data_IF_024190939190
#
_entry.id   IF_024190939190
#
_cell.length_a   1.000
_cell.length_b   1.000
_cell.length_c   1.000
_cell.angle_alpha   90.00
_cell.angle_beta   90.00
_cell.angle_gamma   90.00
#
_symmetry.space_group_name_H-M   'P 1'
#
loop_
_entity.id
_entity.type
_entity.pdbx_description
1 polymer ?
#
# COMPACT_ATOMS: atom_id res chain seq x y z
N UNK A 1 66.80 33.58 -8.43
CA UNK A 1 65.94 33.77 -7.52
C UNK A 1 64.54 33.79 -8.32
N UNK A 2 63.38 32.65 -8.14
CA UNK A 2 62.64 32.91 -9.21
C UNK A 2 60.97 32.72 -7.96
N UNK A 3 60.71 34.33 -8.32
CA UNK A 3 58.86 34.93 -7.88
C UNK A 3 58.43 34.37 -9.01
N UNK A 4 57.30 33.66 -8.46
CA UNK A 4 55.71 32.65 -8.75
C UNK A 4 54.80 33.78 -7.69
N UNK A 5 54.34 34.50 -8.63
CA UNK A 5 53.04 35.10 -8.14
C UNK A 5 51.80 34.24 -8.34
N UNK A 6 51.51 33.56 -7.25
CA UNK A 6 50.25 33.27 -7.37
C UNK A 6 49.00 34.23 -7.17
N UNK A 7 48.28 33.98 -8.47
CA UNK A 7 47.29 35.35 -9.29
C UNK A 7 46.10 34.05 -8.74
N UNK A 8 44.77 34.69 -8.65
CA UNK A 8 43.33 34.24 -8.69
C UNK A 8 42.61 32.99 -7.38
N UNK A 9 41.61 33.58 -7.15
CA UNK A 9 41.02 33.29 -5.68
C UNK A 9 39.63 32.82 -6.60
N UNK A 10 40.07 31.02 -5.99
CA UNK A 10 38.92 30.34 -5.85
C UNK A 10 37.58 30.88 -6.28
N UNK A 11 36.61 29.54 -7.04
CA UNK A 11 35.36 30.07 -7.11
C UNK A 11 34.15 28.87 -5.98
N UNK A 12 34.32 29.31 -5.02
CA UNK A 12 34.14 28.77 -3.72
C UNK A 12 32.44 29.09 -3.03
N UNK A 13 32.12 30.16 -3.86
CA UNK A 13 30.62 30.50 -3.50
C UNK A 13 29.20 29.81 -4.43
N UNK A 14 29.56 29.71 -5.69
CA UNK A 14 28.62 28.87 -6.58
C UNK A 14 28.47 27.80 -6.01
N UNK A 15 29.39 26.47 -5.78
CA UNK A 15 29.14 25.12 -5.82
C UNK A 15 28.59 24.74 -4.02
N UNK A 16 28.21 26.15 -3.16
CA UNK A 16 27.34 25.45 -2.04
C UNK A 16 26.13 26.21 -1.89
N UNK A 17 25.49 26.77 -3.24
CA UNK A 17 23.93 26.81 -3.93
C UNK A 17 23.82 25.77 -4.61
N UNK A 18 24.39 24.76 -5.03
CA UNK A 18 23.98 23.32 -6.13
C UNK A 18 23.96 22.32 -4.43
N UNK A 19 24.34 22.50 -3.60
CA UNK A 19 24.33 21.37 -2.73
C UNK A 19 23.05 21.65 -1.67
N UNK A 20 22.56 23.16 -1.48
CA UNK A 20 21.76 23.28 -0.89
C UNK A 20 20.57 23.17 -1.63
N UNK A 21 20.18 22.70 -2.60
CA UNK A 21 19.21 22.04 -3.65
C UNK A 21 18.55 21.12 -3.35
N UNK A 22 19.49 19.92 -2.91
CA UNK A 22 19.59 18.37 -3.13
C UNK A 22 18.93 18.10 -1.86
N UNK A 23 18.56 18.93 -0.86
CA UNK A 23 18.05 18.43 0.54
C UNK A 23 16.74 19.20 0.67
N UNK A 24 16.12 19.56 -0.37
CA UNK A 24 14.62 19.89 -0.11
C UNK A 24 13.62 18.85 -0.82
N UNK A 25 14.03 17.38 -1.25
CA UNK A 25 13.00 16.85 -2.04
C UNK A 25 13.58 15.24 -1.35
N UNK A 26 13.79 15.31 0.17
CA UNK A 26 13.32 14.06 0.99
C UNK A 26 11.82 14.44 1.17
N UNK A 27 10.80 13.80 0.59
CA UNK A 27 9.48 13.46 0.73
C UNK A 27 9.41 13.01 1.85
N UNK A 28 8.76 13.17 3.65
CA UNK A 28 8.74 12.30 4.80
C UNK A 28 7.58 11.15 4.18
N UNK A 29 7.95 9.98 4.09
CA UNK A 29 6.78 9.53 4.23
C UNK A 29 5.40 10.04 5.17
N UNK A 30 4.21 9.79 4.36
CA UNK A 30 2.86 10.29 4.83
C UNK A 30 2.54 9.40 6.08
N UNK A 31 2.24 9.39 6.75
CA UNK A 31 1.69 8.19 8.49
C UNK A 31 0.49 7.59 7.67
N UNK A 32 0.25 6.48 7.52
CA UNK A 32 -0.29 5.94 7.07
C UNK A 32 -1.91 6.36 7.48
N UNK A 33 -2.86 6.45 6.83
CA UNK A 33 -4.51 7.19 6.81
C UNK A 33 -5.03 5.83 6.19
N UNK A 34 -6.49 5.99 7.29
CA UNK A 34 -7.30 5.20 7.36
C UNK A 34 -7.65 5.19 5.78
N UNK A 35 -7.19 4.27 4.77
CA UNK A 35 -7.74 4.16 3.19
C UNK A 35 -9.03 3.78 3.18
N UNK A 36 -8.94 2.44 3.50
CA UNK A 36 -10.11 1.59 3.15
C UNK A 36 -10.71 1.06 4.66
N UNK A 37 -11.87 1.04 4.48
CA UNK A 37 -13.01 0.57 6.06
C UNK A 37 -13.58 -0.35 6.21
N UNK A 38 -12.22 -1.58 6.34
CA UNK A 38 -12.46 -3.09 6.29
C UNK A 38 -14.13 -3.29 6.89
N UNK A 39 -14.05 -3.12 8.31
CA UNK A 39 -14.90 -3.63 8.85
C UNK A 39 -16.48 -3.28 8.30
N UNK A 40 -16.30 -2.24 7.60
CA UNK A 40 -17.66 -1.74 7.05
C UNK A 40 -18.29 -3.00 5.66
N UNK A 41 -16.65 -3.35 5.30
CA UNK A 41 -17.12 -4.26 4.05
C UNK A 41 -17.91 -5.79 4.65
N UNK A 42 -17.24 -6.20 5.67
CA UNK A 42 -17.83 -7.32 6.24
C UNK A 42 -18.79 -7.83 6.04
N UNK A 43 -19.52 -9.19 5.70
CA UNK A 43 -20.13 -9.37 5.52
C UNK A 43 -21.73 -9.35 3.95
N UNK A 44 -20.54 -7.97 3.51
CA UNK A 44 -20.81 -7.74 2.10
C UNK A 44 -20.87 -8.96 1.31
N UNK A 45 -21.13 -8.71 0.26
CA UNK A 45 -20.62 -9.14 -1.05
C UNK A 45 -19.96 -8.55 -2.37
N UNK A 46 -19.61 -9.00 -2.74
CA UNK A 46 -18.53 -8.35 -4.15
C UNK A 46 -19.51 -7.33 -4.97
N UNK A 47 -21.05 -7.60 -5.66
CA UNK A 47 -21.51 -6.11 -5.65
C UNK A 47 -21.85 -4.96 -5.11
N UNK A 48 -22.00 -6.05 -3.75
CA UNK A 48 -22.27 -4.41 -2.49
C UNK A 48 -20.81 -3.83 -2.33
N UNK A 49 -19.56 -4.46 -2.09
CA UNK A 49 -18.66 -3.89 -2.30
C UNK A 49 -18.21 -3.01 -3.28
N UNK A 50 -18.60 -3.04 -4.16
CA UNK A 50 -18.75 -2.36 -6.01
C UNK A 50 -19.19 -1.10 -5.64
N UNK A 51 -20.45 -0.77 -5.24
CA UNK A 51 -21.14 -0.04 -4.71
C UNK A 51 -20.75 0.99 -3.96
N UNK A 52 -19.62 0.31 -2.22
CA UNK A 52 -19.44 1.25 -1.55
C UNK A 52 -17.35 1.63 -2.20
N UNK A 53 -17.31 1.06 -2.89
CA UNK A 53 -15.84 1.35 -3.21
C UNK A 53 -15.60 2.28 -4.42
N UNK A 54 -16.23 1.79 -5.76
CA UNK A 54 -16.70 2.25 -7.01
C UNK A 54 -16.02 1.21 -7.71
N UNK A 55 -16.20 1.32 -9.37
CA UNK A 55 -15.39 0.43 -9.94
C UNK A 55 -14.14 0.17 -9.80
N UNK A 56 -13.44 -1.38 -9.77
CA UNK A 56 -12.38 -1.80 -9.04
C UNK A 56 -11.02 -1.61 -10.51
N UNK A 57 -9.96 -1.47 -10.64
CA UNK A 57 -8.94 -0.85 -11.72
C UNK A 57 -9.42 -1.84 -12.91
N UNK A 58 -9.65 -3.24 -12.46
CA UNK A 58 -9.13 -4.34 -13.58
C UNK A 58 -11.02 -4.42 -13.68
N UNK A 59 -11.23 -4.90 -15.34
CA UNK A 59 -12.53 -5.22 -15.18
C UNK A 59 -12.33 -6.82 -14.78
N UNK A 60 -13.57 -7.21 -13.78
CA UNK A 60 -13.29 -8.41 -13.34
C UNK A 60 -13.40 -9.48 -15.10
N UNK A 61 -12.89 -10.46 -14.81
CA UNK A 61 -12.85 -11.97 -16.11
C UNK A 61 -14.51 -11.94 -15.99
N UNK A 62 -15.01 -11.87 -17.42
CA UNK A 62 -16.45 -12.55 -17.53
C UNK A 62 -16.75 -13.63 -17.06
N UNK A 63 -17.95 -14.41 -16.57
CA UNK A 63 -18.54 -15.58 -16.52
C UNK A 63 -17.79 -16.54 -17.86
N UNK A 64 -17.61 -15.88 -18.95
CA UNK A 64 -16.60 -16.52 -19.84
C UNK A 64 -15.49 -17.50 -19.22
N UNK A 65 -14.81 -17.69 -18.61
CA UNK A 65 -13.77 -18.19 -17.72
C UNK A 65 -14.29 -19.20 -16.49
N UNK A 66 -14.99 -20.26 -16.79
CA UNK A 66 -15.19 -21.19 -15.84
C UNK A 66 -14.22 -21.43 -14.60
N UNK A 67 -12.60 -21.19 -15.20
CA UNK A 67 -11.81 -22.41 -14.04
C UNK A 67 -11.33 -21.94 -12.95
N UNK A 68 -11.74 -20.43 -13.19
CA UNK A 68 -11.06 -19.78 -12.34
C UNK A 68 -11.81 -19.90 -10.67
N UNK A 69 -11.32 -20.68 -9.47
CA UNK A 69 -11.94 -20.71 -8.38
C UNK A 69 -12.40 -19.79 -7.77
N UNK A 70 -11.47 -18.84 -7.90
CA UNK A 70 -10.80 -17.37 -7.23
C UNK A 70 -10.92 -15.83 -8.01
N UNK A 71 -11.71 -15.01 -8.36
CA UNK A 71 -11.94 -14.14 -8.99
C UNK A 71 -11.30 -12.91 -8.05
N UNK A 72 -10.87 -11.97 -8.54
CA UNK A 72 -10.02 -10.78 -7.53
C UNK A 72 -10.56 -9.56 -8.16
N UNK A 73 -10.74 -8.11 -6.95
CA UNK A 73 -10.78 -6.89 -7.19
C UNK A 73 -9.72 -6.28 -6.87
N UNK A 74 -9.31 -5.39 -7.27
CA UNK A 74 -7.80 -4.67 -7.14
C UNK A 74 -8.62 -2.96 -6.56
N UNK A 75 -8.30 -2.15 -5.83
CA UNK A 75 -8.62 -0.85 -6.06
C UNK A 75 -7.53 -0.59 -5.38
N UNK A 76 -6.68 0.34 -6.31
CA UNK A 76 -5.98 1.20 -5.46
C UNK A 76 -6.39 2.96 -5.22
N UNK A 77 -5.96 3.01 -3.84
CA UNK A 77 -5.86 4.74 -3.25
C UNK A 77 -4.57 5.02 -2.97
N UNK A 78 -4.09 6.29 -2.81
CA UNK A 78 -3.03 7.05 -2.32
C UNK A 78 -1.48 6.13 -1.89
N UNK A 79 -1.47 4.89 -3.15
CA UNK A 79 -0.57 4.50 -2.71
C UNK A 79 -0.80 2.79 -2.26
N UNK A 80 -2.15 3.16 -1.73
CA UNK A 80 -2.32 1.71 -1.07
C UNK A 80 -3.35 0.91 -1.77
N UNK A 81 -3.40 -0.15 -1.77
CA UNK A 81 -3.86 -1.42 -2.65
C UNK A 81 -4.61 -2.22 -1.77
N UNK A 82 -6.05 -2.35 -2.02
CA UNK A 82 -6.59 -3.46 -1.70
C UNK A 82 -7.44 -4.54 -2.30
N UNK A 83 -7.28 -5.42 -2.32
CA UNK A 83 -7.50 -6.43 -2.98
C UNK A 83 -8.03 -7.86 -2.24
N UNK A 84 -9.43 -7.95 -3.06
CA UNK A 84 -10.15 -8.84 -2.82
C UNK A 84 -10.74 -10.28 -3.48
N UNK A 85 -10.34 -10.64 -2.72
CA UNK A 85 -10.97 -12.65 -2.70
C UNK A 85 -11.58 -13.17 -3.01
N UNK A 86 -13.13 -13.37 -4.15
CA UNK A 86 -14.22 -13.81 -4.19
C UNK A 86 -14.49 -14.71 -5.06
N UNK A 87 -15.61 -15.76 -4.49
CA UNK A 87 -16.02 -16.89 -5.44
C UNK A 87 -17.19 -16.53 -6.27
N UNK A 88 -16.92 -16.53 -7.50
CA UNK A 88 -17.62 -16.24 -9.11
C UNK A 88 -19.11 -16.54 -8.47
N UNK A 89 -19.36 -18.05 -8.06
CA UNK A 89 -20.14 -18.50 -8.44
C UNK A 89 -21.00 -17.78 -7.35
N UNK A 90 -21.19 -17.63 -5.98
CA UNK A 90 -22.07 -17.11 -5.11
C UNK A 90 -21.44 -16.02 -4.39
N UNK A 91 -20.39 -14.75 -5.18
CA UNK A 91 -20.19 -13.41 -4.80
C UNK A 91 -20.04 -13.45 -3.88
N UNK A 92 -19.74 -14.48 -2.66
CA UNK A 92 -19.10 -14.35 -1.47
C UNK A 92 -17.97 -14.08 -1.27
N UNK A 93 -17.38 -13.11 -0.48
CA UNK A 93 -15.80 -12.56 -0.12
C UNK A 93 -15.30 -13.40 0.78
N UNK A 94 -14.20 -13.77 0.31
CA UNK A 94 -13.24 -15.29 0.88
C UNK A 94 -11.92 -14.36 1.88
N UNK A 95 -11.36 -13.04 1.35
CA UNK A 95 -10.06 -12.68 1.99
C UNK A 95 -10.28 -11.05 1.03
N UNK A 96 -9.66 -10.22 2.17
CA UNK A 96 -9.33 -9.34 1.82
C UNK A 96 -7.92 -8.93 1.88
N UNK A 97 -6.98 -8.34 0.74
CA UNK A 97 -5.74 -8.25 1.12
C UNK A 97 -5.23 -6.98 0.97
N UNK A 98 -4.46 -6.36 1.59
CA UNK A 98 -3.76 -4.78 1.91
C UNK A 98 -2.53 -4.86 1.83
N UNK A 99 -1.90 -3.97 0.76
CA UNK A 99 -0.78 -3.88 0.67
C UNK A 99 -0.37 -2.36 0.00
N UNK A 100 0.83 -1.78 0.50
CA UNK A 100 1.38 -0.61 0.97
C UNK A 100 2.62 -0.66 0.01
N UNK A 101 2.57 0.43 -1.04
CA UNK A 101 3.61 0.64 -1.61
C UNK A 101 4.84 0.72 -0.99
N UNK A 102 5.20 1.49 -0.19
CA UNK A 102 6.28 1.18 1.11
C UNK A 102 6.18 0.39 1.80
N UNK A 103 6.93 0.13 2.92
CA UNK A 103 7.33 -0.97 4.39
C UNK A 103 7.17 -0.08 5.51
N UNK A 104 6.50 -0.31 6.49
CA UNK A 104 6.21 -0.07 7.79
C UNK A 104 7.16 -1.25 8.91
N UNK A 105 7.39 -0.13 9.79
CA UNK A 105 8.47 -1.24 10.56
C UNK A 105 7.39 -1.93 11.39
N UNK A 106 6.20 -1.67 11.31
CA UNK A 106 5.13 -2.51 12.50
C UNK A 106 3.63 -2.75 11.66
N UNK A 107 3.19 -3.84 11.28
CA UNK A 107 2.07 -4.53 11.09
C UNK A 107 0.84 -3.52 11.46
N UNK A 108 0.79 -3.04 12.91
CA UNK A 108 0.06 -2.36 13.27
C UNK A 108 -0.19 -1.03 12.82
N UNK A 109 1.03 -0.13 11.78
CA UNK A 109 0.91 0.77 10.65
C UNK A 109 0.02 0.40 9.35
N UNK A 110 0.75 -0.87 9.15
CA UNK A 110 -0.60 -1.74 7.76
C UNK A 110 -1.88 -1.67 8.12
N UNK A 111 -2.10 -2.74 9.44
CA UNK A 111 -3.98 -2.39 9.59
C UNK A 111 -4.95 -0.94 10.10
N UNK A 112 -3.66 0.10 10.40
CA UNK A 112 -4.56 1.37 10.16
C UNK A 112 -5.05 1.97 8.45
N UNK A 113 -4.57 1.31 7.69
CA UNK A 113 -4.64 1.41 6.51
C UNK A 113 -6.12 1.23 5.91
N UNK A 114 -6.82 -0.13 6.69
CA UNK A 114 -7.91 -0.91 6.52
C UNK A 114 -8.75 -1.11 7.62
N UNK A 115 -8.33 0.14 8.18
CA UNK A 115 -9.27 0.48 10.04
C UNK A 115 -9.91 -0.28 10.73
N UNK A 116 -8.40 -1.16 10.97
CA UNK A 116 -8.47 -2.66 11.42
C UNK A 116 -7.79 -2.55 12.82
N UNK A 117 -8.11 -3.04 13.54
CA UNK A 117 -7.26 -3.05 14.97
C UNK A 117 -6.64 -4.83 15.18
N UNK A 118 -5.33 -4.75 15.89
CA UNK A 118 -4.83 -6.44 16.21
C UNK A 118 -5.22 -7.44 16.50
N UNK A 119 -6.74 -7.32 16.63
CA UNK A 119 -7.55 -8.37 17.23
C UNK A 119 -8.16 -9.06 16.31
N UNK A 120 -7.86 -10.66 16.30
CA UNK A 120 -9.06 -11.44 15.86
C UNK A 120 -10.31 -11.34 16.08
N UNK A 121 -11.00 -11.88 15.57
CA UNK A 121 -12.78 -11.63 16.00
C UNK A 121 -13.54 -12.73 15.79
N UNK A 122 -14.66 -12.84 15.75
CA UNK A 122 -15.57 -14.00 15.20
C UNK A 122 -15.92 -14.27 13.74
N UNK A 123 -15.54 -12.82 13.14
CA UNK A 123 -15.88 -12.70 12.03
C UNK A 123 -14.84 -12.35 11.04
N UNK A 124 -13.42 -12.80 11.58
CA UNK A 124 -12.18 -12.85 10.34
C UNK A 124 -11.16 -13.27 11.56
N UNK A 125 -9.52 -13.24 10.97
CA UNK A 125 -8.49 -13.35 11.53
C UNK A 125 -7.65 -13.17 10.53
N UNK A 126 -6.44 -12.32 11.39
CA UNK A 126 -5.12 -11.19 10.47
C UNK A 126 -4.05 -11.94 10.26
N UNK A 127 -3.65 -12.07 9.42
CA UNK A 127 -2.27 -12.85 8.19
C UNK A 127 -1.51 -11.44 8.23
N UNK A 128 -0.31 -11.06 9.10
CA UNK A 128 0.80 -10.08 8.58
C UNK A 128 1.68 -10.70 7.00
N UNK A 129 1.56 -9.89 6.63
CA UNK A 129 2.69 -9.98 5.17
C UNK A 129 3.64 -9.38 5.14
N UNK A 130 4.57 -10.21 4.93
CA UNK A 130 6.72 -9.57 5.24
C UNK A 130 6.68 -9.78 3.76
N UNK A 131 8.05 -8.52 3.64
CA UNK A 131 8.88 -9.06 2.61
C UNK A 131 10.28 -9.90 2.83
N UNK A 132 10.16 -10.79 1.97
CA UNK A 132 11.25 -11.62 2.41
C UNK A 132 12.66 -10.73 2.54
N UNK A 133 12.73 -9.78 2.11
CA UNK A 133 14.24 -9.60 2.44
C UNK A 133 14.52 -7.90 3.00
N UNK A 134 13.55 -7.49 3.96
CA UNK A 134 13.77 -6.68 4.63
C UNK A 134 12.82 -6.58 5.82
N UNK A 135 13.49 -6.18 6.88
CA UNK A 135 12.41 -6.47 8.48
C UNK A 135 11.29 -4.85 8.38
N UNK A 136 10.96 -5.38 7.22
CA UNK A 136 9.33 -4.47 6.90
C UNK A 136 8.13 -4.76 6.54
N UNK A 137 7.24 -4.71 7.34
CA UNK A 137 5.63 -4.98 6.90
C UNK A 137 5.33 -4.13 5.65
N UNK A 138 4.75 -4.75 4.75
CA UNK A 138 3.73 -3.66 3.30
C UNK A 138 2.78 -4.40 3.57
N UNK A 139 2.23 -5.32 3.64
CA UNK A 139 1.11 -6.10 3.64
C UNK A 139 0.03 -7.12 5.04
N UNK A 140 -1.24 -7.09 4.85
CA UNK A 140 -1.71 -7.59 5.75
C UNK A 140 -2.85 -8.65 4.44
N UNK A 141 -3.66 -9.84 5.30
CA UNK A 141 -4.34 -10.55 5.01
C UNK A 141 -5.20 -10.71 5.98
N UNK A 142 -6.32 -10.07 5.01
CA UNK A 142 -7.55 -10.74 6.40
C UNK A 142 -8.69 -11.87 5.60
N UNK A 143 -8.38 -12.85 6.63
CA UNK A 143 -9.58 -14.03 6.22
C UNK A 143 -10.55 -13.91 6.78
N UNK A 144 -12.03 -14.06 6.23
CA UNK A 144 -13.06 -14.05 6.52
C UNK A 144 -13.52 -16.01 7.23
N UNK A 145 -14.39 -15.64 7.90
CA UNK A 145 -14.86 -16.93 8.82
C UNK A 145 -16.04 -17.77 8.21
#
# INVERSE_FOLDING_TARGET
MMNVEFNSLKPVKNFLYILLLICASCKEPKPPQVTFDIPALIGKNIDEVRIVLGRPLENPPGPSKPQKRLFENNYDKEGQSLLIYFNPNNRKIESFHIVSSVGYDSVKTVLKIGNLDFKNTNDYWIEPGERYFTDTYNAVTIHLK
#
